data_IF_877846099414
#
_entry.id   IF_877846099414
#
_cell.length_a   1.000
_cell.length_b   1.000
_cell.length_c   1.000
_cell.angle_alpha   90.00
_cell.angle_beta   90.00
_cell.angle_gamma   90.00
#
_symmetry.space_group_name_H-M   'P 1'
#
loop_
_entity.id
_entity.type
_entity.pdbx_description
1 polymer ?
#
# COMPACT_ATOMS: atom_id res chain seq x y z
N UNK A 1 -18.98 -2.92 5.91
CA UNK A 1 -19.77 -3.22 5.45
C UNK A 1 -19.98 -4.59 4.57
N UNK A 2 -20.66 -5.23 4.03
CA UNK A 2 -20.18 -6.06 3.71
C UNK A 2 -20.53 -6.92 1.99
N UNK A 3 -19.52 -7.61 1.51
CA UNK A 3 -19.81 -7.92 -0.09
C UNK A 3 -21.13 -7.99 -0.69
N UNK A 4 -21.57 -6.98 -1.46
CA UNK A 4 -22.70 -7.77 -2.49
C UNK A 4 -22.83 -9.47 -2.63
N UNK A 5 -23.39 -10.11 -2.48
CA UNK A 5 -23.82 -11.78 -2.95
C UNK A 5 -25.03 -12.08 -3.88
N UNK A 6 -24.68 -12.25 -5.42
CA UNK A 6 -23.39 -12.53 -6.15
C UNK A 6 -22.52 -10.97 -6.11
N UNK A 7 -21.48 -11.18 -6.41
CA UNK A 7 -20.91 -10.18 -6.54
C UNK A 7 -21.03 -9.70 -8.06
N UNK A 8 -21.12 -8.24 -7.75
CA UNK A 8 -21.61 -7.44 -8.83
C UNK A 8 -20.46 -7.09 -10.12
N UNK A 9 -20.55 -7.29 -11.16
CA UNK A 9 -19.58 -6.76 -11.95
C UNK A 9 -18.78 -5.61 -11.59
N UNK A 10 -19.38 -4.73 -11.52
CA UNK A 10 -19.04 -3.11 -11.41
C UNK A 10 -18.11 -3.20 -9.75
N UNK A 11 -18.43 -4.17 -8.72
CA UNK A 11 -17.82 -3.98 -7.45
C UNK A 11 -16.50 -5.40 -7.54
N UNK A 12 -16.71 -5.83 -8.47
CA UNK A 12 -15.03 -6.53 -9.28
C UNK A 12 -14.18 -5.34 -9.48
N UNK A 13 -14.69 -4.93 -10.18
CA UNK A 13 -13.76 -3.93 -11.15
C UNK A 13 -13.25 -2.84 -9.62
N UNK A 14 -14.27 -2.25 -9.29
CA UNK A 14 -13.73 -1.33 -8.06
C UNK A 14 -12.67 -2.39 -7.15
N UNK A 15 -13.14 -3.18 -6.85
CA UNK A 15 -12.27 -4.49 -6.00
C UNK A 15 -10.40 -4.30 -6.74
N UNK A 16 -10.88 -5.16 -7.75
CA UNK A 16 -9.59 -4.75 -8.81
C UNK A 16 -8.70 -4.06 -9.27
N UNK A 17 -9.21 -2.97 -8.85
CA UNK A 17 -8.73 -1.56 -8.90
C UNK A 17 -7.78 -1.37 -7.93
N UNK A 18 -8.35 -1.61 -6.91
CA UNK A 18 -7.94 -1.12 -5.64
C UNK A 18 -6.63 -2.66 -5.54
N UNK A 19 -6.77 -3.45 -5.64
CA UNK A 19 -5.67 -4.25 -5.92
C UNK A 19 -4.51 -3.89 -6.94
N UNK A 20 -4.46 -3.72 -7.77
CA UNK A 20 -3.51 -2.88 -8.65
C UNK A 20 -3.01 -1.60 -8.40
N UNK A 21 -3.44 -0.95 -7.43
CA UNK A 21 -2.83 0.21 -6.68
C UNK A 21 -1.88 -0.04 -6.18
N UNK A 22 -1.84 -1.89 -5.55
CA UNK A 22 -1.26 -1.95 -4.18
C UNK A 22 -0.11 -3.12 -5.10
N UNK A 23 -0.54 -3.03 -6.87
CA UNK A 23 0.65 -3.81 -7.18
C UNK A 23 1.70 -3.26 -7.73
N UNK A 24 2.59 -2.67 -6.99
CA UNK A 24 3.45 -1.94 -7.33
C UNK A 24 4.41 -1.90 -6.24
N UNK A 25 5.61 -2.50 -5.74
CA UNK A 25 6.73 -2.81 -4.76
C UNK A 25 6.76 -0.79 -4.26
N UNK A 26 7.11 0.08 -4.77
CA UNK A 26 7.34 0.85 -4.16
C UNK A 26 6.44 1.72 -3.39
N UNK A 27 4.88 1.53 -4.06
CA UNK A 27 3.84 1.33 -3.19
C UNK A 27 3.52 1.41 -1.65
N UNK A 28 3.95 -0.40 -1.84
CA UNK A 28 4.04 -1.12 -0.52
C UNK A 28 4.80 -0.36 0.30
N UNK A 29 5.73 -0.12 0.31
CA UNK A 29 7.23 0.24 0.37
C UNK A 29 6.71 1.68 1.67
N UNK A 30 6.39 2.69 0.59
CA UNK A 30 6.19 3.77 1.23
C UNK A 30 4.60 3.54 2.57
N UNK A 31 3.70 2.59 1.77
CA UNK A 31 2.70 2.62 3.12
C UNK A 31 3.11 1.85 4.16
N UNK A 32 4.33 1.06 4.20
CA UNK A 32 4.94 0.65 5.61
C UNK A 32 5.86 1.68 6.06
N UNK A 33 6.70 2.36 5.19
CA UNK A 33 7.37 3.58 6.25
C UNK A 33 6.18 4.84 6.80
N UNK A 34 5.00 4.74 6.14
CA UNK A 34 4.21 5.84 6.55
C UNK A 34 3.61 5.56 7.98
N UNK A 35 3.63 3.83 8.45
CA UNK A 35 2.90 3.47 9.26
C UNK A 35 3.82 3.92 10.67
N UNK A 36 4.72 4.14 10.88
CA UNK A 36 5.55 5.26 11.50
C UNK A 36 5.32 6.71 11.75
N UNK A 37 4.50 6.90 11.00
CA UNK A 37 3.49 8.61 11.00
C UNK A 37 3.75 9.13 9.83
N UNK A 38 3.58 10.34 9.80
CA UNK A 38 3.46 11.18 8.89
C UNK A 38 5.41 12.07 8.22
N UNK A 39 5.17 11.68 7.10
CA UNK A 39 6.55 11.67 6.65
C UNK A 39 6.59 12.98 5.59
N UNK A 40 7.12 13.50 4.68
CA UNK A 40 7.38 14.49 3.87
C UNK A 40 8.22 13.45 2.64
N UNK A 41 7.80 14.09 1.32
CA UNK A 41 8.94 13.74 0.50
C UNK A 41 10.30 13.36 0.52
N UNK A 42 10.70 14.33 0.58
CA UNK A 42 12.67 13.80 1.20
C UNK A 42 12.77 12.63 2.22
N UNK A 43 11.91 13.34 2.92
CA UNK A 43 12.22 11.66 4.24
C UNK A 43 11.86 10.40 3.58
N UNK A 44 10.80 10.28 3.03
CA UNK A 44 10.20 8.97 2.29
C UNK A 44 11.53 9.02 1.21
N UNK A 45 11.91 9.57 0.47
CA UNK A 45 12.92 8.92 -0.82
C UNK A 45 14.50 8.83 0.13
N UNK A 46 14.70 9.00 1.09
CA UNK A 46 15.84 8.63 1.86
C UNK A 46 15.72 7.68 2.26
N UNK A 47 14.42 7.30 3.03
CA UNK A 47 14.65 6.16 3.81
C UNK A 47 14.15 4.81 2.90
N UNK A 48 13.90 5.33 1.52
CA UNK A 48 13.52 3.92 1.02
C UNK A 48 14.59 4.00 -0.54
N UNK A 49 15.77 4.91 -0.86
CA UNK A 49 16.74 5.35 -1.41
C UNK A 49 16.60 5.17 -2.73
N UNK A 50 15.28 6.18 -2.99
CA UNK A 50 14.86 6.01 -4.11
C UNK A 50 15.00 8.07 -4.46
N UNK A 51 14.15 8.19 -5.20
CA UNK A 51 14.21 9.84 -6.08
C UNK A 51 13.05 10.59 -5.06
N UNK A 52 13.07 12.03 -4.82
CA UNK A 52 11.62 12.41 -4.36
C UNK A 52 10.72 13.20 -5.90
N UNK A 53 11.53 12.42 -6.85
CA UNK A 53 10.33 12.28 -8.18
C UNK A 53 9.59 10.90 -8.15
N UNK A 54 10.23 10.18 -8.07
CA UNK A 54 9.72 9.15 -7.56
C UNK A 54 8.89 8.49 -6.43
N UNK A 55 8.71 9.03 -5.43
CA UNK A 55 7.86 9.37 -4.25
C UNK A 55 6.96 9.87 -4.34
N UNK A 56 7.01 11.88 -5.02
CA UNK A 56 6.00 12.31 -5.96
C UNK A 56 4.74 11.30 -6.47
N UNK A 57 5.67 10.57 -7.62
CA UNK A 57 4.60 10.26 -7.88
C UNK A 57 3.89 8.95 -7.42
N UNK A 58 4.03 8.10 -6.81
CA UNK A 58 3.49 6.89 -5.86
C UNK A 58 2.12 7.87 -5.26
N UNK A 59 2.99 8.95 -4.38
CA UNK A 59 2.07 9.47 -3.49
C UNK A 59 1.16 9.86 -4.44
N UNK A 60 1.49 10.83 -5.56
CA UNK A 60 0.09 11.36 -6.15
C UNK A 60 -1.00 10.57 -6.55
N UNK A 61 -0.39 8.67 -7.01
CA UNK A 61 -1.29 8.00 -7.49
C UNK A 61 -2.06 7.73 -6.13
N UNK A 62 -1.58 7.73 -4.82
CA UNK A 62 -2.13 6.96 -3.49
C UNK A 62 -3.19 7.82 -3.37
N UNK A 63 -2.68 9.17 -3.05
CA UNK A 63 -3.63 10.56 -2.77
C UNK A 63 -4.56 10.24 -3.37
N UNK A 64 -4.79 10.72 -5.28
CA UNK A 64 -6.30 10.55 -5.91
C UNK A 64 -6.95 9.49 -5.27
N UNK A 65 -6.74 8.24 -4.91
CA UNK A 65 -7.27 6.93 -4.54
C UNK A 65 -8.15 7.16 -2.88
N UNK A 66 -7.44 8.14 -2.37
CA UNK A 66 -7.95 8.18 -1.05
C UNK A 66 -7.06 7.08 0.11
N UNK A 67 -6.18 6.75 -0.45
CA UNK A 67 -5.05 6.06 0.72
C UNK A 67 -4.24 6.80 1.56
N UNK A 68 -3.86 7.80 0.67
CA UNK A 68 -2.82 8.88 2.06
C UNK A 68 -3.35 10.33 1.40
N UNK A 69 -3.64 11.33 2.67
CA UNK A 69 -3.78 12.28 2.53
C UNK A 69 -2.62 13.45 2.41
N UNK A 70 -2.87 14.73 2.07
CA UNK A 70 -1.61 15.21 2.25
C UNK A 70 -1.69 17.16 2.83
N UNK A 71 -0.61 16.73 3.90
CA UNK A 71 -0.86 18.37 4.41
C UNK A 71 0.17 19.09 4.31
N UNK A 72 -0.43 20.68 4.20
CA UNK A 72 0.71 21.59 3.91
C UNK A 72 1.19 21.86 5.13
N UNK A 73 3.05 21.66 5.21
CA UNK A 73 3.67 22.08 6.54
C UNK A 73 4.98 23.05 6.25
N UNK A 74 4.84 24.41 6.42
CA UNK A 74 5.49 25.56 5.59
C UNK A 74 5.41 25.16 4.59
N UNK A 75 6.95 24.96 3.60
CA UNK A 75 6.95 24.80 2.18
C UNK A 75 7.18 23.34 2.23
N UNK A 76 6.63 22.51 3.16
CA UNK A 76 6.64 21.15 2.96
C UNK A 76 5.22 20.69 2.50
N UNK A 77 5.09 19.60 2.13
CA UNK A 77 3.99 18.86 2.11
C UNK A 77 3.84 17.51 3.18
N UNK A 78 3.42 17.06 4.26
CA UNK A 78 3.32 15.92 4.67
C UNK A 78 2.31 14.95 5.03
N UNK A 79 2.57 13.70 4.47
CA UNK A 79 1.60 12.59 3.89
C UNK A 79 1.30 11.65 5.05
N UNK A 80 0.18 11.13 5.17
CA UNK A 80 -0.21 10.12 6.07
C UNK A 80 -1.25 9.18 5.09
N UNK A 81 -1.29 8.31 5.95
CA UNK A 81 -2.43 6.97 5.60
C UNK A 81 -3.38 7.45 6.12
N UNK A 82 -4.64 7.52 5.37
CA UNK A 82 -6.02 7.70 6.12
C UNK A 82 -6.76 6.62 5.91
N UNK A 83 -6.68 5.37 5.18
CA UNK A 83 -7.16 3.94 4.84
C UNK A 83 -6.14 3.20 5.62
N UNK A 84 -6.83 3.17 6.80
CA UNK A 84 -5.62 2.11 7.98
C UNK A 84 -6.27 1.05 7.37
N UNK A 85 -7.22 0.46 6.91
CA UNK A 85 -7.24 -0.90 6.70
C UNK A 85 -6.62 -1.45 5.09
N UNK A 86 -5.35 -0.42 4.78
CA UNK A 86 -4.53 -1.13 3.62
C UNK A 86 -3.01 -1.71 4.72
N UNK A 87 -2.87 -1.34 5.94
CA UNK A 87 -2.10 -2.47 6.78
C UNK A 87 -2.53 -3.75 6.88
N UNK A 88 -3.61 -3.61 7.13
CA UNK A 88 -4.34 -5.11 7.30
C UNK A 88 -4.49 -6.22 6.35
N UNK A 89 -4.81 -5.34 5.17
CA UNK A 89 -4.51 -6.27 3.98
C UNK A 89 -3.29 -6.74 3.27
N UNK A 90 -2.31 -5.79 3.97
CA UNK A 90 -1.03 -6.25 3.76
C UNK A 90 -0.11 -7.67 4.31
N UNK A 91 -0.82 -7.44 5.95
CA UNK A 91 -0.28 -8.26 6.44
C UNK A 91 -1.39 -10.04 6.57
N UNK A 92 -2.52 -9.57 5.79
CA UNK A 92 -3.10 -10.86 5.63
C UNK A 92 -2.78 -11.16 4.40
N UNK A 93 -2.18 -10.83 3.17
CA UNK A 93 -0.89 -11.05 1.89
C UNK A 93 -0.34 -11.87 2.52
N UNK A 94 0.96 -10.85 3.04
CA UNK A 94 2.03 -11.70 3.69
C UNK A 94 1.99 -12.84 4.17
N UNK A 95 0.69 -13.17 5.26
CA UNK A 95 0.85 -14.12 5.94
C UNK A 95 -0.09 -15.54 5.03
N UNK A 96 -0.86 -15.01 3.72
CA UNK A 96 -0.51 -15.99 2.95
C UNK A 96 0.23 -16.64 2.37
N UNK A 97 1.60 -15.35 1.95
CA UNK A 97 2.64 -15.77 1.48
C UNK A 97 3.42 -16.90 2.11
N UNK A 98 3.53 -16.37 3.15
CA UNK A 98 4.15 -17.30 4.46
C UNK A 98 3.71 -18.42 4.27
N UNK A 99 2.29 -18.54 4.50
CA UNK A 99 1.83 -20.67 4.38
C UNK A 99 1.99 -21.09 2.99
N UNK A 100 2.24 -20.20 2.07
CA UNK A 100 2.59 -21.10 0.55
C UNK A 100 4.09 -21.42 0.92
N UNK A 101 4.94 -20.67 1.34
CA UNK A 101 6.38 -20.78 1.08
C UNK A 101 6.76 -22.20 2.33
N UNK A 102 5.92 -22.24 3.47
CA UNK A 102 6.44 -23.31 4.78
C UNK A 102 5.54 -24.73 4.05
N UNK A 103 4.73 -24.57 3.14
CA UNK A 103 4.14 -25.65 2.20
C UNK A 103 5.49 -26.14 1.36
N UNK A 104 5.35 -25.23 0.30
CA UNK A 104 6.73 -26.05 -0.43
C UNK A 104 7.84 -26.26 0.01
N UNK A 105 8.41 -25.89 1.34
CA UNK A 105 9.82 -26.24 2.07
C UNK A 105 9.34 -27.30 2.69
N UNK A 106 8.30 -27.39 2.85
CA UNK A 106 8.28 -29.20 3.73
C UNK A 106 7.72 -29.94 2.48
N UNK A 107 7.10 -29.82 1.12
CA UNK A 107 7.12 -30.84 0.10
C UNK A 107 8.59 -31.08 0.24
N UNK A 108 9.58 -30.48 -0.26
CA UNK A 108 10.82 -30.50 -0.62
C UNK A 108 11.68 -30.86 0.30
N UNK A 109 10.90 -30.86 2.07
CA UNK A 109 12.01 -31.99 2.97
C UNK A 109 11.39 -33.18 2.42
N UNK A 110 9.85 -33.65 2.35
CA UNK A 110 9.64 -35.18 2.28
C UNK A 110 10.55 -35.65 1.48
#
# INVERSE_FOLDING_TARGET
MALPQPLTDAAAELIAHRFRLLAEPMRVKLLDRLRDGEANVNELAEALGTTSQNVSKHLGVLAREGVVARRKDGNFARYRVVDEGIWELCHLVCGGIERRLERVRLDLSA
#
